data_IF_835059994964
#
_entry.id   IF_835059994964
#
_cell.length_a   1.000
_cell.length_b   1.000
_cell.length_c   1.000
_cell.angle_alpha   90.00
_cell.angle_beta   90.00
_cell.angle_gamma   90.00
#
_symmetry.space_group_name_H-M   'P 1'
#
loop_
_entity.id
_entity.type
_entity.pdbx_description
1 polymer ?
#
# COMPACT_ATOMS: atom_id res chain seq x y z
N UNK A 1 -16.27 18.57 16.20
CA UNK A 1 -15.69 18.72 14.97
C UNK A 1 -16.66 17.66 14.15
N UNK A 2 -17.12 18.41 12.97
CA UNK A 2 -17.73 17.15 11.74
C UNK A 2 -16.86 16.08 11.26
N UNK A 3 -16.76 14.51 11.35
CA UNK A 3 -16.55 13.74 10.75
C UNK A 3 -16.33 13.98 8.94
N UNK A 4 -15.82 14.39 8.32
CA UNK A 4 -15.69 14.54 6.82
C UNK A 4 -14.66 13.42 6.80
N UNK A 5 -15.96 12.35 6.16
CA UNK A 5 -15.51 10.63 5.56
C UNK A 5 -15.57 10.42 4.39
N UNK A 6 -14.14 10.01 3.99
CA UNK A 6 -14.26 9.86 2.75
C UNK A 6 -14.63 8.03 1.75
N UNK A 7 -15.21 8.02 0.99
CA UNK A 7 -15.81 6.62 0.26
C UNK A 7 -14.62 6.69 -0.76
N UNK A 8 -14.40 5.24 -0.84
CA UNK A 8 -13.40 4.56 -2.39
C UNK A 8 -14.02 3.06 -2.30
N UNK A 9 -15.19 3.13 -3.39
CA UNK A 9 -15.78 1.89 -3.74
C UNK A 9 -16.41 1.52 -2.46
N UNK A 10 -16.11 0.42 -1.72
CA UNK A 10 -16.89 -0.18 -0.66
C UNK A 10 -16.19 0.39 0.48
N UNK A 11 -15.18 0.95 0.54
CA UNK A 11 -14.13 1.33 1.62
C UNK A 11 -14.42 2.83 2.66
N UNK A 12 -15.16 2.52 3.64
CA UNK A 12 -14.99 3.80 4.02
C UNK A 12 -13.92 4.48 4.89
N UNK A 13 -13.36 5.66 4.70
CA UNK A 13 -12.16 6.11 5.62
C UNK A 13 -12.56 6.99 6.97
N UNK A 14 -12.06 6.93 7.85
CA UNK A 14 -12.45 7.78 9.04
C UNK A 14 -12.36 9.75 8.72
N UNK A 15 -11.16 9.60 7.68
CA UNK A 15 -10.79 10.80 7.59
C UNK A 15 -10.34 11.48 6.22
N UNK A 16 -10.11 12.34 5.52
CA UNK A 16 -9.47 12.12 4.70
C UNK A 16 -8.33 12.18 4.44
N UNK A 17 -7.16 12.20 5.40
CA UNK A 17 -6.22 11.87 5.81
C UNK A 17 -5.24 10.42 5.24
N UNK A 18 -4.47 10.86 4.41
CA UNK A 18 -3.91 9.27 3.51
C UNK A 18 -2.69 9.80 2.96
N UNK A 19 -1.89 8.94 3.42
CA UNK A 19 -0.13 8.68 3.64
C UNK A 19 0.00 8.26 1.91
N UNK A 20 0.54 9.37 1.32
CA UNK A 20 1.29 9.08 0.28
C UNK A 20 2.57 8.32 -0.10
N UNK A 21 2.24 7.00 -1.09
CA UNK A 21 3.49 5.83 -1.08
C UNK A 21 4.39 7.11 -1.70
N UNK A 22 5.93 6.61 -0.60
CA UNK A 22 7.02 7.50 -1.32
C UNK A 22 8.06 6.06 -0.92
N UNK A 23 8.83 5.79 -2.27
CA UNK A 23 10.09 4.97 -2.18
C UNK A 23 10.72 5.22 -0.94
N UNK A 24 11.58 4.67 -0.24
CA UNK A 24 12.73 4.36 0.68
C UNK A 24 12.06 4.89 2.14
N UNK A 25 10.86 5.31 2.33
CA UNK A 25 9.91 6.06 3.19
C UNK A 25 8.87 5.56 3.85
N UNK A 26 7.73 4.59 3.30
CA UNK A 26 6.73 4.61 3.74
C UNK A 26 7.24 2.89 3.72
N UNK A 27 8.02 2.62 4.86
CA UNK A 27 8.22 1.04 5.24
C UNK A 27 7.21 1.22 6.36
N UNK A 28 7.01 -0.08 7.07
CA UNK A 28 6.10 -0.66 7.66
C UNK A 28 6.29 0.05 8.88
N UNK A 29 6.88 -0.06 9.57
CA UNK A 29 6.94 0.92 11.26
C UNK A 29 6.56 2.67 10.62
N UNK A 30 7.16 3.47 9.59
CA UNK A 30 6.89 4.70 9.20
C UNK A 30 5.37 4.60 9.62
N UNK A 31 4.59 3.87 8.25
CA UNK A 31 3.19 3.75 8.07
C UNK A 31 2.38 3.40 9.74
N UNK A 32 2.98 2.83 10.44
CA UNK A 32 2.33 2.42 11.92
C UNK A 32 1.64 3.67 12.69
N UNK A 33 3.50 4.57 12.47
CA UNK A 33 3.61 5.71 13.29
C UNK A 33 2.06 6.82 12.84
N UNK A 34 2.46 6.79 11.38
CA UNK A 34 1.33 7.91 10.51
C UNK A 34 0.10 7.03 11.25
N UNK A 35 -0.27 6.14 11.68
CA UNK A 35 -1.52 5.36 11.73
C UNK A 35 -2.21 5.72 13.15
N UNK A 36 -1.12 5.98 14.01
CA UNK A 36 -1.01 6.47 15.53
C UNK A 36 -1.38 7.94 15.51
N UNK A 37 -1.04 8.51 14.32
CA UNK A 37 -0.85 9.86 14.40
C UNK A 37 -2.64 10.58 13.13
N UNK A 38 -3.34 9.41 13.05
CA UNK A 38 -4.52 9.48 12.06
C UNK A 38 -4.87 9.50 10.71
N UNK A 39 -4.01 9.08 10.18
CA UNK A 39 -3.98 8.45 8.58
C UNK A 39 -4.83 8.12 8.64
N UNK A 40 -5.55 7.75 7.88
CA UNK A 40 -6.85 7.20 7.56
C UNK A 40 -6.64 5.91 6.38
N UNK A 41 -6.31 6.21 5.55
CA UNK A 41 -5.34 5.13 4.92
C UNK A 41 -3.52 5.07 4.64
N UNK A 42 -2.83 4.29 4.25
CA UNK A 42 -1.72 4.22 3.98
C UNK A 42 -1.20 3.60 3.05
N UNK A 43 -0.04 3.38 2.74
CA UNK A 43 0.17 2.90 1.35
C UNK A 43 2.02 2.36 1.40
N UNK A 44 1.78 1.18 0.85
CA UNK A 44 3.34 0.31 0.72
C UNK A 44 4.07 1.77 -0.29
N UNK A 45 5.70 1.37 0.15
CA UNK A 45 6.63 2.08 -0.83
C UNK A 45 6.05 1.66 -2.36
N UNK A 46 6.47 2.09 -3.67
CA UNK A 46 6.27 2.24 -5.17
C UNK A 46 6.82 0.48 -5.47
N UNK A 47 5.81 -0.82 -5.57
CA UNK A 47 6.12 -1.63 -5.98
C UNK A 47 5.91 -1.87 -7.69
N UNK A 48 7.25 -2.46 -7.91
CA UNK A 48 8.04 -2.66 -9.39
C UNK A 48 7.62 -4.28 -9.26
N UNK A 49 6.03 -4.47 -10.61
CA UNK A 49 5.85 -5.77 -11.02
C UNK A 49 7.09 -6.31 -11.76
N UNK A 50 7.78 -5.79 -12.65
CA UNK A 50 8.83 -6.47 -13.01
C UNK A 50 10.38 -7.02 -12.06
N UNK A 51 9.95 -6.63 -10.86
CA UNK A 51 10.52 -6.87 -9.86
C UNK A 51 10.25 -8.19 -8.62
N UNK A 52 8.82 -8.00 -8.78
CA UNK A 52 7.74 -9.31 -8.09
C UNK A 52 7.55 -10.18 -9.41
N UNK A 53 8.01 -10.50 -10.53
CA UNK A 53 7.58 -11.34 -11.85
C UNK A 53 9.10 -12.36 -11.33
N UNK A 54 10.37 -11.19 -11.55
CA UNK A 54 11.64 -11.91 -11.33
C UNK A 54 12.08 -12.74 -9.22
N UNK A 55 10.78 -12.66 -8.55
CA UNK A 55 11.34 -13.21 -7.28
C UNK A 55 12.03 -12.39 -6.71
N UNK A 56 12.17 -11.07 -6.91
CA UNK A 56 12.92 -10.27 -6.04
C UNK A 56 12.59 -10.09 -4.83
N UNK A 57 13.58 -10.93 -3.90
CA UNK A 57 12.86 -11.20 -2.52
C UNK A 57 12.76 -9.34 -1.68
N UNK A 58 13.60 -8.70 -2.13
CA UNK A 58 13.63 -7.07 -1.89
C UNK A 58 12.57 -6.47 -1.94
N UNK A 59 11.64 -6.74 -3.32
CA UNK A 59 10.65 -6.38 -3.67
C UNK A 59 9.47 -6.97 -2.63
N UNK A 60 9.08 -8.30 -2.67
CA UNK A 60 8.38 -8.99 -1.35
C UNK A 60 8.62 -8.11 0.01
N UNK A 61 9.62 -7.69 0.04
CA UNK A 61 9.87 -7.01 1.96
C UNK A 61 8.77 -5.87 1.67
N UNK A 62 8.84 -5.20 0.88
CA UNK A 62 7.93 -3.55 0.44
C UNK A 62 6.49 -4.14 1.14
N UNK A 63 5.87 -5.28 0.19
CA UNK A 63 4.48 -5.77 0.75
C UNK A 63 4.09 -5.96 1.81
N UNK A 64 5.15 -6.40 2.92
CA UNK A 64 4.73 -6.60 3.75
C UNK A 64 4.08 -5.72 4.89
N UNK A 65 3.30 -6.16 5.34
CA UNK A 65 1.93 -5.80 6.45
C UNK A 65 1.95 -6.40 7.83
N UNK A 66 1.19 -5.17 8.61
CA UNK A 66 0.47 -6.13 10.11
C UNK A 66 -1.11 -5.61 10.34
N UNK A 67 -1.87 -6.04 11.29
CA UNK A 67 -3.34 -5.70 10.90
C UNK A 67 -3.40 -4.25 11.78
N UNK A 68 -2.50 -3.61 12.24
CA UNK A 68 -2.52 -2.55 12.75
C UNK A 68 -2.55 -0.91 12.01
N UNK A 69 -1.94 -1.06 10.92
CA UNK A 69 -1.73 -0.59 9.83
C UNK A 69 -3.07 -0.79 8.84
N UNK A 70 -4.53 -1.58 8.97
CA UNK A 70 -5.20 -1.74 8.33
C UNK A 70 -6.01 -0.30 8.12
N UNK A 71 -6.60 0.07 7.29
CA UNK A 71 -6.35 -0.56 5.84
C UNK A 71 -5.40 -0.06 5.10
N UNK A 72 -4.82 -0.38 3.93
CA UNK A 72 -3.17 -0.55 3.58
C UNK A 72 -3.75 -0.86 1.90
N UNK A 73 -3.15 0.48 1.23
CA UNK A 73 -2.75 0.55 -0.29
C UNK A 73 -1.49 0.21 -0.99
N UNK A 74 -1.54 -0.98 -1.58
CA UNK A 74 -0.11 -1.15 -2.69
C UNK A 74 -0.20 -0.30 -3.66
N UNK A 75 0.65 0.59 -3.79
CA UNK A 75 0.93 1.18 -5.31
C UNK A 75 2.06 -0.05 -6.19
N UNK A 76 1.56 0.03 -7.10
CA UNK A 76 2.28 -1.24 -8.04
C UNK A 76 2.71 -0.28 -9.57
N UNK A 77 3.68 -0.33 -10.26
CA UNK A 77 3.99 0.38 -11.17
C UNK A 77 4.73 -0.97 -12.34
N UNK A 78 4.51 -0.97 -13.73
CA UNK A 78 5.01 -1.43 -14.74
C UNK A 78 4.95 -0.75 -16.52
N UNK A 79 5.77 -0.90 -17.14
CA UNK A 79 5.73 -0.49 -18.28
C UNK A 79 5.02 -1.80 -19.29
N UNK A 80 4.79 -2.53 -19.20
CA UNK A 80 3.89 -4.17 -19.79
C UNK A 80 2.52 -4.56 -18.71
N UNK A 81 1.72 -4.33 -19.55
CA UNK A 81 0.62 -4.76 -18.64
C UNK A 81 0.05 -6.02 -18.60
N UNK A 82 0.68 -7.02 -19.21
CA UNK A 82 1.03 -8.73 -18.91
C UNK A 82 1.87 -8.84 -17.33
N UNK A 83 2.91 -8.10 -17.40
CA UNK A 83 4.10 -7.97 -16.44
C UNK A 83 3.24 -7.48 -15.24
N UNK A 84 2.84 -6.39 -15.47
CA UNK A 84 1.46 -5.72 -14.04
C UNK A 84 0.57 -6.50 -13.71
N UNK A 85 -0.32 -7.19 -14.73
CA UNK A 85 -1.36 -8.08 -14.18
C UNK A 85 -0.74 -9.76 -13.19
N UNK A 86 0.02 -10.07 -13.91
CA UNK A 86 1.33 -10.82 -13.23
C UNK A 86 2.12 -10.06 -11.22
N UNK A 87 2.29 -9.39 -11.86
CA UNK A 87 2.73 -8.48 -10.64
C UNK A 87 1.81 -8.71 -9.06
N UNK A 88 0.60 -8.31 -9.66
CA UNK A 88 -0.56 -8.03 -9.28
C UNK A 88 -1.02 -9.66 -8.28
N UNK A 89 -1.05 -10.25 -9.21
CA UNK A 89 -1.32 -11.61 -8.74
C UNK A 89 -0.93 -12.22 -7.40
N UNK A 90 0.64 -11.81 -8.01
CA UNK A 90 1.39 -12.34 -6.68
C UNK A 90 1.80 -12.12 -5.53
N UNK A 91 1.01 -10.98 -5.20
CA UNK A 91 0.90 -10.38 -4.07
C UNK A 91 -0.57 -10.14 -3.41
N UNK A 92 -1.55 -10.41 -4.17
CA UNK A 92 -2.97 -10.29 -3.57
C UNK A 92 -3.08 -11.14 -2.18
N UNK A 93 -2.19 -12.04 -1.66
CA UNK A 93 -2.18 -12.20 -1.10
C UNK A 93 -2.12 -11.74 0.60
N UNK A 94 -1.37 -10.06 0.16
CA UNK A 94 -0.62 -9.58 0.86
C UNK A 94 -1.82 -7.84 0.85
N UNK A 95 -3.00 -8.23 0.22
CA UNK A 95 -3.78 -7.09 0.37
C UNK A 95 -4.98 -7.02 0.77
#
# INVERSE_FOLDING_TARGET
>A
MQKNYINIGGLQLANPVILAPMAGITNLPYRRIMKEFGAALVFTEMVSCNGLVRDGRKTLELVTSCPEERPLGIQVFGGDADVVAEGVRRIEQYG
#
